data_IF_821445198117
#
_entry.id   IF_821445198117
#
_cell.length_a   1.000
_cell.length_b   1.000
_cell.length_c   1.000
_cell.angle_alpha   90.00
_cell.angle_beta   90.00
_cell.angle_gamma   90.00
#
_symmetry.space_group_name_H-M   'P 1'
#
loop_
_entity.id
_entity.type
_entity.pdbx_description
1 polymer ?
#
# COMPACT_ATOMS: atom_id res chain seq x y z
N UNK A 1 22.00 -17.05 -2.99
CA UNK A 1 21.08 -16.92 -2.40
C UNK A 1 20.30 -14.55 -2.79
N UNK A 2 19.30 -15.64 -3.49
CA UNK A 2 19.03 -13.92 -4.56
C UNK A 2 18.11 -13.63 -3.71
N UNK A 3 17.16 -13.94 -3.29
CA UNK A 3 15.95 -13.18 -2.67
C UNK A 3 15.00 -13.15 -3.71
N UNK A 4 13.74 -12.31 -3.49
CA UNK A 4 12.45 -12.19 -4.18
C UNK A 4 12.49 -10.56 -4.88
N UNK A 5 11.71 -10.34 -5.94
CA UNK A 5 11.00 -8.91 -6.63
C UNK A 5 9.65 -9.08 -6.22
N UNK A 6 9.35 -7.74 -6.52
CA UNK A 6 8.15 -7.46 -6.29
C UNK A 6 7.54 -8.01 -7.65
N UNK A 7 6.02 -8.53 -7.51
CA UNK A 7 5.10 -9.07 -8.47
C UNK A 7 4.76 -7.42 -9.14
N UNK A 8 5.10 -6.99 -10.54
CA UNK A 8 4.56 -6.52 -11.32
C UNK A 8 3.22 -6.74 -11.83
N UNK A 9 1.95 -5.65 -11.98
CA UNK A 9 1.03 -6.17 -12.96
C UNK A 9 0.90 -5.87 -14.05
N UNK A 10 0.86 -6.89 -15.09
CA UNK A 10 0.35 -6.74 -16.27
C UNK A 10 -0.74 -6.13 -17.10
N UNK A 11 -0.72 -5.06 -17.12
CA UNK A 11 -1.47 -3.27 -16.91
C UNK A 11 -1.18 -2.27 -17.70
N UNK A 12 -1.86 -1.33 -18.78
CA UNK A 12 -1.71 -0.09 -19.52
C UNK A 12 -1.32 0.59 -18.75
N UNK A 13 -0.27 1.16 -18.51
CA UNK A 13 0.31 2.56 -17.62
C UNK A 13 1.18 1.73 -16.64
N UNK A 14 1.48 0.68 -16.23
CA UNK A 14 2.56 0.39 -15.31
C UNK A 14 3.78 0.75 -15.59
N UNK A 15 4.65 1.68 -16.56
CA UNK A 15 5.19 2.07 -16.72
C UNK A 15 5.47 3.75 -16.36
N UNK A 16 4.46 4.55 -16.08
CA UNK A 16 3.88 5.69 -15.89
C UNK A 16 4.86 6.26 -14.87
N UNK A 17 5.47 7.56 -14.77
CA UNK A 17 6.08 8.47 -13.70
C UNK A 17 5.15 8.18 -13.02
N UNK A 18 5.64 8.00 -11.84
CA UNK A 18 4.53 7.87 -9.94
C UNK A 18 4.48 5.92 -10.13
N UNK A 19 4.29 5.31 -11.16
CA UNK A 19 3.82 4.02 -10.67
C UNK A 19 5.10 3.23 -10.37
N UNK A 20 5.22 2.83 -8.42
CA UNK A 20 6.48 2.31 -8.45
C UNK A 20 6.30 1.27 -7.49
N UNK A 21 7.24 0.36 -7.13
CA UNK A 21 7.02 -0.90 -6.15
C UNK A 21 8.43 -0.53 -5.18
N UNK A 22 7.85 -0.89 -3.73
CA UNK A 22 8.69 -1.12 -2.54
C UNK A 22 9.02 -2.64 -1.92
N UNK A 23 10.84 -2.44 -2.08
CA UNK A 23 11.72 -3.86 -2.41
C UNK A 23 12.97 -2.98 -1.57
N UNK A 24 13.84 -1.92 -1.87
CA UNK A 24 15.10 -1.28 -1.56
C UNK A 24 14.61 -0.02 -0.42
N UNK A 25 15.50 0.11 -0.13
CA UNK A 25 15.78 1.23 0.29
C UNK A 25 15.71 2.33 -0.21
N UNK A 26 16.67 2.23 -1.74
CA UNK A 26 16.25 3.14 -3.09
C UNK A 26 14.55 3.60 -3.17
N UNK A 27 13.96 2.49 -3.48
CA UNK A 27 12.66 2.81 -3.29
C UNK A 27 11.85 3.45 -2.28
N UNK A 28 12.04 3.17 -1.08
CA UNK A 28 11.60 3.69 0.08
C UNK A 28 12.13 5.33 0.03
N UNK A 29 13.11 5.62 -0.39
CA UNK A 29 13.20 7.33 -0.71
C UNK A 29 12.80 7.79 -1.90
N UNK A 30 12.54 6.83 -3.06
CA UNK A 30 11.91 7.46 -3.98
C UNK A 30 10.55 7.64 -3.93
N UNK A 31 9.55 6.82 -2.93
CA UNK A 31 8.30 6.77 -2.62
C UNK A 31 8.26 7.97 -1.81
N UNK A 32 9.25 8.44 -0.72
CA UNK A 32 9.29 9.47 0.05
C UNK A 32 9.16 10.80 -1.15
N UNK A 33 9.97 11.16 -1.81
CA UNK A 33 10.18 12.26 -2.69
C UNK A 33 8.75 12.28 -3.15
N UNK A 34 8.45 11.31 -4.33
CA UNK A 34 7.26 11.42 -4.90
C UNK A 34 6.23 11.09 -3.69
N UNK A 35 5.77 11.16 -2.96
CA UNK A 35 4.99 11.17 -1.94
C UNK A 35 4.87 12.70 -1.45
N UNK A 36 6.03 13.38 -1.33
CA UNK A 36 6.04 14.59 -0.93
C UNK A 36 5.45 15.92 -1.92
N UNK A 37 5.63 15.48 -3.25
CA UNK A 37 5.41 16.26 -4.45
C UNK A 37 3.51 16.33 -4.32
N UNK A 38 2.84 15.00 -4.18
CA UNK A 38 1.71 14.32 -4.35
C UNK A 38 0.45 14.45 -3.00
N UNK A 39 -0.76 15.12 -3.28
CA UNK A 39 -1.65 14.67 -2.43
C UNK A 39 -2.41 13.76 -2.21
N UNK A 40 -2.62 12.57 -3.33
CA UNK A 40 -3.31 11.71 -3.04
C UNK A 40 -2.49 10.13 -3.91
N UNK A 41 -2.58 9.32 -2.95
CA UNK A 41 -1.66 8.16 -3.11
C UNK A 41 -2.54 6.81 -3.03
N UNK A 42 -2.25 6.21 -4.20
CA UNK A 42 -2.83 4.50 -4.27
C UNK A 42 -1.98 3.46 -3.52
N UNK A 43 -2.33 2.44 -3.03
CA UNK A 43 -1.74 1.61 -2.79
C UNK A 43 -2.13 0.42 -3.34
N UNK A 44 -1.64 -0.46 -4.48
CA UNK A 44 -2.46 -1.66 -4.58
C UNK A 44 -1.53 -2.83 -3.85
N UNK A 45 -2.43 -3.48 -2.92
CA UNK A 45 -2.41 -4.50 -1.99
C UNK A 45 -2.52 -4.45 -0.71
N UNK A 46 -4.07 -5.01 0.13
CA UNK A 46 -3.70 -4.66 1.21
C UNK A 46 -3.12 -6.11 2.04
N UNK A 47 -1.39 -6.05 1.74
CA UNK A 47 -0.57 -7.27 2.35
C UNK A 47 0.11 -6.45 3.43
N UNK A 48 1.14 -6.73 4.48
CA UNK A 48 1.77 -6.27 5.30
C UNK A 48 2.48 -4.82 4.87
N UNK A 49 3.04 -5.20 3.80
CA UNK A 49 4.12 -3.85 3.07
C UNK A 49 3.27 -2.65 2.79
N UNK A 50 1.77 -3.14 1.74
CA UNK A 50 1.11 -2.01 1.82
C UNK A 50 0.23 -1.23 2.85
N UNK A 51 0.05 -2.03 3.95
CA UNK A 51 -0.83 -1.46 4.85
C UNK A 51 0.28 -0.66 5.63
N UNK A 52 1.66 -1.27 5.96
CA UNK A 52 2.92 -0.08 6.80
C UNK A 52 3.15 1.05 5.75
N UNK A 53 2.65 0.86 4.71
CA UNK A 53 2.98 2.40 3.42
C UNK A 53 1.66 3.14 3.75
N UNK A 54 0.95 2.37 3.93
CA UNK A 54 -0.86 3.31 3.90
C UNK A 54 -0.43 4.21 5.22
N UNK A 55 -0.62 3.83 6.49
CA UNK A 55 -0.40 4.30 7.81
C UNK A 55 1.05 5.26 7.58
N UNK A 56 2.41 4.90 7.18
CA UNK A 56 3.23 5.90 7.34
C UNK A 56 2.92 7.15 6.44
N UNK A 57 2.27 6.83 5.80
CA UNK A 57 2.02 8.42 3.97
C UNK A 57 1.03 8.95 4.70
N UNK A 58 -0.43 8.45 5.43
CA UNK A 58 -1.61 9.41 5.80
C UNK A 58 -1.18 9.62 7.42
N UNK A 59 -0.22 9.16 7.97
CA UNK A 59 0.54 10.26 9.22
C UNK A 59 1.54 11.49 8.03
N UNK A 60 2.39 11.30 7.02
CA UNK A 60 2.73 12.41 6.75
C UNK A 60 1.76 13.37 5.50
N UNK A 61 0.47 13.21 5.90
CA UNK A 61 -0.37 14.26 5.53
C UNK A 61 -1.01 14.18 4.06
N UNK A 62 -0.89 12.37 3.84
CA UNK A 62 -1.08 12.08 2.14
C UNK A 62 -2.44 11.75 2.64
N UNK A 63 -3.79 12.10 1.13
CA UNK A 63 -4.90 11.05 0.82
C UNK A 63 -4.71 9.49 0.86
N UNK A 64 -4.99 8.68 1.24
CA UNK A 64 -4.26 7.55 1.02
C UNK A 64 -5.53 6.23 0.94
N UNK A 65 -5.31 5.85 -0.61
CA UNK A 65 -6.21 5.23 -0.88
C UNK A 65 -5.38 3.31 -1.08
N UNK A 66 -6.00 2.67 -0.41
CA UNK A 66 -5.53 1.20 -0.12
C UNK A 66 -6.70 0.61 -1.69
N UNK A 67 -6.20 -0.22 -2.18
CA UNK A 67 -7.05 -1.62 -3.27
C UNK A 67 -6.03 -2.56 -3.00
N UNK A 68 -7.43 -3.89 -2.35
CA UNK A 68 -7.25 -5.52 -1.94
C UNK A 68 -8.18 -5.81 -3.00
N UNK A 69 -7.49 -6.63 -3.96
CA UNK A 69 -8.15 -7.41 -5.33
C UNK A 69 -9.30 -8.68 -4.75
N UNK A 70 -9.22 -9.07 -2.97
CA UNK A 70 -9.88 -9.78 -2.21
C UNK A 70 -10.41 -9.01 -1.25
N UNK A 71 -11.02 -9.69 -1.00
CA UNK A 71 -12.53 -9.68 0.40
C UNK A 71 -11.83 -9.29 1.28
N UNK A 72 -11.18 -9.13 1.85
CA UNK A 72 -9.84 -9.00 3.36
C UNK A 72 -8.72 -8.81 2.76
N UNK A 73 -8.11 -7.47 3.80
CA UNK A 73 -7.07 -6.89 4.18
C UNK A 73 -6.27 -8.31 5.02
N UNK A 74 -4.77 -8.76 4.54
CA UNK A 74 -4.13 -9.78 5.36
C UNK A 74 -4.43 -11.17 4.99
N UNK A 75 -5.17 -11.35 4.53
CA UNK A 75 -6.33 -12.76 3.74
C UNK A 75 -5.62 -14.14 3.69
N UNK A 76 -4.23 -13.98 3.52
CA UNK A 76 -3.57 -14.94 3.52
C UNK A 76 -2.52 -15.01 5.03
N UNK A 77 -2.23 -14.33 5.75
CA UNK A 77 -1.73 -13.86 6.89
C UNK A 77 -1.86 -13.93 8.20
N UNK A 78 -3.35 -14.02 8.90
CA UNK A 78 -4.13 -13.57 10.07
C UNK A 78 -5.42 -13.90 10.13
N UNK A 79 -6.19 -14.71 10.97
CA UNK A 79 -7.04 -14.47 11.65
C UNK A 79 -8.37 -13.14 11.46
N UNK A 80 -9.47 -13.57 10.75
CA UNK A 80 -10.39 -12.84 10.31
C UNK A 80 -10.55 -11.39 11.67
N UNK A 81 -10.88 -11.87 12.58
CA UNK A 81 -10.96 -11.00 13.88
C UNK A 81 -9.85 -9.72 13.76
N UNK A 82 -8.44 -10.41 13.42
CA UNK A 82 -6.70 -9.16 13.86
C UNK A 82 -7.16 -8.52 12.09
N UNK A 83 -7.59 -8.99 10.75
CA UNK A 83 -7.38 -7.94 9.79
C UNK A 83 -8.67 -7.03 10.01
N UNK A 84 -10.07 -7.25 10.50
CA UNK A 84 -10.96 -6.10 10.51
C UNK A 84 -10.60 -5.55 12.08
N UNK A 85 -9.71 -5.43 13.08
CA UNK A 85 -9.22 -5.04 13.87
C UNK A 85 -8.28 -3.58 13.25
N UNK A 86 -7.51 -4.47 12.26
CA UNK A 86 -6.17 -3.39 11.35
C UNK A 86 -7.17 -2.64 10.43
N UNK A 87 -7.90 -3.08 9.94
CA UNK A 87 -9.01 -2.58 8.77
C UNK A 87 -9.68 -1.28 10.02
N UNK A 88 -9.97 -1.44 10.60
CA UNK A 88 -10.82 -0.24 11.65
C UNK A 88 -9.64 0.75 12.14
N UNK A 89 -8.28 0.34 12.89
CA UNK A 89 -7.31 1.35 12.85
C UNK A 89 -6.93 2.09 11.92
N UNK A 90 -6.85 1.71 10.55
CA UNK A 90 -6.49 2.61 9.41
C UNK A 90 -7.53 2.97 8.91
N UNK A 91 -8.66 2.81 8.62
CA UNK A 91 -9.76 3.94 8.36
C UNK A 91 -9.99 4.99 9.45
N UNK A 92 -9.81 4.25 10.98
CA UNK A 92 -9.70 5.82 11.83
C UNK A 92 -8.55 6.66 11.53
N UNK A 93 -7.88 6.05 10.90
CA UNK A 93 -6.47 7.67 11.00
C UNK A 93 -6.72 8.45 9.49
N UNK A 94 -8.28 7.55 8.81
CA UNK A 94 -8.74 8.41 7.41
C UNK A 94 -8.18 7.88 6.17
N UNK A 95 -7.33 6.19 6.15
CA UNK A 95 -6.61 5.14 5.08
C UNK A 95 -8.41 5.06 4.43
N UNK A 96 -8.25 5.09 3.04
CA UNK A 96 -9.48 4.62 2.60
C UNK A 96 -9.14 3.21 1.91
N UNK A 97 -10.12 2.06 2.29
CA UNK A 97 -9.82 1.07 1.54
C UNK A 97 -11.20 0.23 0.95
N UNK A 98 -10.47 0.04 0.01
CA UNK A 98 -11.29 -0.77 -1.30
C UNK A 98 -10.82 -2.20 -1.50
N UNK A 99 -11.93 -3.38 -0.70
CA UNK A 99 -11.65 -4.47 -0.57
C UNK A 99 -12.79 -5.24 -1.99
N UNK A 100 -12.45 -6.19 -2.85
CA UNK A 100 -13.22 -7.33 -3.63
C UNK A 100 -12.88 -6.35 -5.45
#
# INVERSE_FOLDING_TARGET
ATGSRPRLLKLDGVDLAGVVSLRSLADAHLIRELSAQSEDVVILGGGFIGLEIAATLRVAGRNVTVVEAVDRLLGRAVAPVIAAHVRQRLEAIGVRILTG
#
